data_IF_133966338657
#
_entry.id   IF_133966338657
#
_cell.length_a   1.000
_cell.length_b   1.000
_cell.length_c   1.000
_cell.angle_alpha   90.00
_cell.angle_beta   90.00
_cell.angle_gamma   90.00
#
_symmetry.space_group_name_H-M   'P 1'
#
loop_
_entity.id
_entity.type
_entity.pdbx_description
1 polymer ?
#
# COMPACT_ATOMS: atom_id res chain seq x y z
N UNK A 1 -11.65 12.52 9.51
CA UNK A 1 -12.48 13.18 8.45
C UNK A 1 -13.79 12.18 7.88
N UNK A 2 -14.22 11.19 9.36
CA UNK A 2 -15.63 10.40 9.18
C UNK A 2 -16.80 11.56 9.29
N UNK A 3 -17.07 12.40 10.25
CA UNK A 3 -17.92 12.94 10.22
C UNK A 3 -18.56 13.96 8.99
N UNK A 4 -17.97 14.87 8.31
CA UNK A 4 -18.45 15.82 7.69
C UNK A 4 -18.72 14.93 6.45
N UNK A 5 -18.39 13.73 6.28
CA UNK A 5 -18.85 12.83 4.90
C UNK A 5 -20.13 12.31 4.90
N UNK A 6 -20.70 12.44 6.19
CA UNK A 6 -21.80 11.78 6.68
C UNK A 6 -23.11 12.41 6.31
N UNK A 7 -23.31 13.41 6.42
CA UNK A 7 -23.91 14.49 5.95
C UNK A 7 -24.44 14.88 4.66
N UNK A 8 -23.26 13.96 3.63
CA UNK A 8 -23.83 14.00 2.12
C UNK A 8 -24.75 13.40 1.72
N UNK A 9 -26.25 13.85 0.91
CA UNK A 9 -27.04 12.74 0.56
C UNK A 9 -27.12 12.58 -1.09
N UNK A 10 -27.85 11.45 -1.76
CA UNK A 10 -27.60 11.45 -3.05
C UNK A 10 -26.67 11.67 -3.95
N UNK A 11 -25.67 11.37 -3.61
CA UNK A 11 -24.04 10.76 -4.18
C UNK A 11 -24.01 9.79 -5.40
N UNK A 12 -24.31 10.22 -6.42
CA UNK A 12 -23.85 9.44 -7.87
C UNK A 12 -22.53 9.07 -7.99
N UNK A 13 -21.83 10.46 -7.94
CA UNK A 13 -20.30 9.44 -8.11
C UNK A 13 -19.45 10.33 -6.81
N UNK A 14 -17.87 9.68 -6.86
CA UNK A 14 -17.26 10.12 -5.90
C UNK A 14 -15.72 9.94 -6.72
N UNK A 15 -15.29 11.33 -6.74
CA UNK A 15 -13.91 11.47 -7.08
C UNK A 15 -12.93 10.93 -5.77
N UNK A 16 -11.88 10.40 -5.61
CA UNK A 16 -10.77 10.25 -4.97
C UNK A 16 -9.79 10.11 -5.09
N UNK A 17 -9.00 11.61 -5.27
CA UNK A 17 -7.37 11.75 -5.64
C UNK A 17 -6.74 11.30 -4.80
N UNK A 18 -5.66 11.15 -5.06
CA UNK A 18 -4.79 10.11 -4.07
C UNK A 18 -5.03 9.14 -3.08
N UNK A 19 -5.79 8.33 -3.10
CA UNK A 19 -6.73 7.26 -2.55
C UNK A 19 -5.54 6.05 -1.54
N UNK A 20 -4.63 6.32 -2.42
CA UNK A 20 -3.36 5.62 -1.36
C UNK A 20 -3.54 6.62 -0.03
N UNK A 21 -3.53 7.91 0.44
CA UNK A 21 -3.68 8.40 1.93
C UNK A 21 -4.54 8.53 2.37
N UNK A 22 -5.44 8.03 1.75
CA UNK A 22 -6.75 7.36 2.80
C UNK A 22 -6.82 5.53 2.88
N UNK A 23 -7.19 5.30 4.26
CA UNK A 23 -7.46 3.76 4.76
C UNK A 23 -8.28 3.25 3.89
N UNK A 24 -8.57 2.06 4.47
CA UNK A 24 -9.45 0.91 3.37
C UNK A 24 -10.71 1.64 4.49
N UNK A 25 -10.88 1.25 5.43
CA UNK A 25 -11.98 1.81 6.38
C UNK A 25 -12.89 3.33 6.00
N UNK A 26 -11.52 4.31 5.61
CA UNK A 26 -12.51 4.93 5.32
C UNK A 26 -13.35 5.02 3.52
N UNK A 27 -12.48 4.59 2.64
CA UNK A 27 -13.11 4.21 1.60
C UNK A 27 -14.29 3.33 1.46
N UNK A 28 -14.34 2.13 2.20
CA UNK A 28 -15.76 1.50 2.36
C UNK A 28 -16.71 1.70 3.23
N UNK A 29 -16.24 3.33 3.47
CA UNK A 29 -17.59 4.54 4.47
C UNK A 29 -18.04 5.13 3.49
N UNK A 30 -16.88 5.48 2.17
CA UNK A 30 -17.34 6.30 0.90
C UNK A 30 -18.32 5.53 0.22
N UNK A 31 -17.54 4.32 -0.18
CA UNK A 31 -18.31 3.34 -0.83
C UNK A 31 -20.63 2.97 -0.60
N UNK A 32 -20.35 3.24 1.40
CA UNK A 32 -21.65 2.81 1.96
C UNK A 32 -22.77 4.44 1.33
N UNK A 33 -21.73 5.22 1.05
CA UNK A 33 -22.76 6.70 0.36
C UNK A 33 -22.98 6.52 -1.10
N UNK A 34 -22.24 5.86 -1.96
CA UNK A 34 -23.19 5.23 -3.44
C UNK A 34 -24.64 4.90 -2.98
N UNK A 35 -25.62 5.78 -3.32
CA UNK A 35 -26.27 5.30 -3.01
C UNK A 35 -28.01 6.13 -3.49
N UNK A 36 -27.34 6.93 -4.37
CA UNK A 36 -28.47 7.64 -5.39
C UNK A 36 -29.52 6.83 -6.03
N UNK A 37 -30.87 7.11 -6.48
CA UNK A 37 -31.39 6.68 -7.38
C UNK A 37 -31.48 6.27 -8.93
N UNK A 38 -30.01 6.49 -9.24
CA UNK A 38 -29.45 6.54 -10.30
C UNK A 38 -29.08 5.06 -10.83
N UNK A 39 -29.16 5.18 -12.26
CA UNK A 39 -29.23 3.23 -12.78
C UNK A 39 -27.92 3.05 -12.30
N UNK A 40 -26.53 3.72 -12.24
CA UNK A 40 -25.62 3.13 -11.88
C UNK A 40 -24.66 4.37 -10.85
N UNK A 41 -23.64 4.02 -9.80
CA UNK A 41 -23.12 5.16 -8.87
C UNK A 41 -21.73 4.53 -9.30
N UNK A 42 -20.54 5.20 -9.05
CA UNK A 42 -19.45 4.65 -9.49
C UNK A 42 -18.02 5.66 -8.33
N UNK A 43 -17.30 5.34 -8.22
CA UNK A 43 -16.23 6.07 -7.55
C UNK A 43 -14.97 5.65 -8.47
N UNK A 44 -14.52 6.92 -8.84
CA UNK A 44 -13.29 7.03 -9.73
C UNK A 44 -11.87 7.24 -8.54
N UNK A 45 -11.10 6.15 -8.39
CA UNK A 45 -9.69 6.61 -7.49
C UNK A 45 -8.39 6.66 -8.66
N UNK A 46 -7.82 7.54 -7.76
CA UNK A 46 -6.61 7.82 -8.84
C UNK A 46 -5.14 7.72 -7.91
N UNK A 47 -4.35 7.42 -8.18
CA UNK A 47 -3.41 7.16 -7.01
C UNK A 47 -1.39 6.82 -8.12
N UNK A 48 -0.75 7.14 -6.86
CA UNK A 48 0.89 6.96 -7.88
C UNK A 48 0.62 5.31 -6.55
N UNK A 49 1.22 4.31 -7.34
CA UNK A 49 1.63 2.74 -6.62
C UNK A 49 2.76 2.93 -5.87
N UNK A 50 2.30 3.27 -4.52
CA UNK A 50 3.86 3.69 -3.65
C UNK A 50 4.21 2.51 -3.08
N UNK A 51 3.02 1.33 -2.69
CA UNK A 51 4.05 0.46 -1.47
C UNK A 51 2.75 -0.51 -2.14
N UNK A 52 3.00 -2.06 -2.00
CA UNK A 52 2.85 -3.33 -1.87
C UNK A 52 1.20 -3.40 -0.64
N UNK A 53 2.62 -2.77 0.55
CA UNK A 53 1.75 -2.75 1.46
C UNK A 53 0.43 -2.23 1.80
N UNK A 54 0.19 -1.10 1.19
CA UNK A 54 -0.81 -0.22 1.03
C UNK A 54 -2.16 -1.38 0.73
N UNK A 55 -3.33 -1.04 1.34
CA UNK A 55 -4.99 -1.05 1.08
C UNK A 55 -5.18 -1.16 -0.34
N UNK A 56 -5.03 -0.58 -0.87
CA UNK A 56 -5.23 -0.24 -2.92
C UNK A 56 -4.44 -1.62 -3.22
N UNK A 57 -3.20 -1.49 -3.04
CA UNK A 57 -2.59 -2.97 -3.41
C UNK A 57 -3.22 -4.52 -3.08
N UNK A 58 -3.56 -4.75 -1.84
CA UNK A 58 -4.07 -5.45 -1.24
C UNK A 58 -5.48 -5.97 -1.87
N UNK A 59 -6.05 -4.58 -2.32
CA UNK A 59 -7.77 -4.90 -2.75
C UNK A 59 -7.73 -5.35 -4.29
N UNK A 60 -6.59 -4.32 -5.15
CA UNK A 60 -7.52 -4.34 -6.17
C UNK A 60 -5.91 -5.52 -7.23
N UNK A 61 -5.35 -5.54 -6.98
CA UNK A 61 -3.82 -6.43 -7.37
C UNK A 61 -3.35 -7.81 -6.81
N UNK A 62 -2.97 -8.74 -7.66
CA UNK A 62 -2.47 -9.68 -7.32
C UNK A 62 -1.19 -9.93 -6.80
N UNK A 63 -1.06 -10.58 -5.05
CA UNK A 63 -0.26 -10.50 -4.05
C UNK A 63 1.45 -11.10 -5.20
N UNK A 64 1.49 -11.91 -5.95
CA UNK A 64 2.46 -12.51 -6.61
C UNK A 64 2.65 -11.96 -7.80
N UNK A 65 2.30 -11.19 -8.67
CA UNK A 65 2.78 -10.85 -9.74
C UNK A 65 2.25 -9.21 -10.01
N UNK A 66 1.51 -8.84 -9.20
CA UNK A 66 1.07 -7.63 -9.12
C UNK A 66 0.52 -6.94 -10.53
N UNK A 67 0.02 -8.05 -11.08
CA UNK A 67 -1.39 -7.57 -11.91
C UNK A 67 -2.87 -7.38 -11.57
N UNK A 68 -3.31 -6.76 -12.03
CA UNK A 68 -4.86 -6.57 -11.68
C UNK A 68 -5.69 -7.78 -11.55
N UNK A 69 -6.21 -8.06 -9.95
CA UNK A 69 -7.27 -9.15 -10.13
C UNK A 69 -8.41 -9.52 -10.95
N UNK A 70 -8.78 -10.52 -11.15
CA UNK A 70 -9.36 -10.56 -12.29
C UNK A 70 -10.81 -11.20 -11.92
N UNK A 71 -10.86 -11.55 -10.52
CA UNK A 71 -12.14 -11.69 -9.81
C UNK A 71 -13.24 -10.46 -9.07
N UNK A 72 -12.71 -9.59 -9.44
CA UNK A 72 -13.70 -8.45 -9.47
C UNK A 72 -14.64 -7.51 -10.40
N UNK A 73 -15.44 -8.03 -10.18
CA UNK A 73 -17.38 -8.28 -11.53
C UNK A 73 -17.53 -6.36 -11.77
N UNK A 74 -17.22 -4.97 -10.89
CA UNK A 74 -17.36 -3.87 -11.10
C UNK A 74 -16.20 -3.56 -10.82
N UNK A 75 -15.25 -3.57 -11.23
CA UNK A 75 -14.07 -2.85 -11.54
C UNK A 75 -13.35 -2.89 -12.70
N UNK A 76 -12.52 -1.67 -13.09
CA UNK A 76 -12.14 -1.56 -14.24
C UNK A 76 -10.34 -0.66 -13.46
N UNK A 77 -9.51 -1.20 -13.40
CA UNK A 77 -8.30 -0.59 -13.55
C UNK A 77 -7.77 0.02 -14.94
N UNK A 78 -7.25 0.83 -14.68
CA UNK A 78 -6.77 1.46 -16.09
C UNK A 78 -5.02 1.90 -15.74
N UNK A 79 -4.02 1.39 -16.02
CA UNK A 79 -2.59 2.24 -16.40
C UNK A 79 -2.10 2.83 -16.66
N UNK A 80 -1.98 3.78 -16.54
CA UNK A 80 -1.53 5.38 -17.47
C UNK A 80 0.05 5.47 -16.92
N UNK A 81 0.80 6.29 -17.80
CA UNK A 81 2.44 6.54 -17.83
C UNK A 81 2.52 7.90 -18.79
N UNK A 82 3.32 8.60 -18.38
CA UNK A 82 3.53 9.82 -18.94
C UNK A 82 3.80 9.59 -20.46
N UNK A 83 4.18 8.63 -20.95
CA UNK A 83 3.52 8.32 -22.55
C UNK A 83 2.52 8.46 -22.97
N UNK A 84 1.32 8.03 -22.56
CA UNK A 84 0.10 8.52 -22.49
C UNK A 84 -0.36 9.79 -22.91
N UNK A 85 0.48 10.81 -21.93
CA UNK A 85 0.16 12.03 -22.03
C UNK A 85 0.87 12.80 -23.16
N UNK A 86 0.55 13.03 -24.92
CA UNK A 86 1.10 13.71 -25.27
C UNK A 86 0.82 15.29 -25.42
N UNK A 87 0.47 15.66 -24.58
CA UNK A 87 0.80 17.03 -24.01
C UNK A 87 1.66 17.38 -23.10
N UNK A 88 2.38 16.65 -22.79
CA UNK A 88 4.04 17.06 -21.94
C UNK A 88 4.86 17.60 -22.46
N UNK A 89 5.14 18.86 -21.81
CA UNK A 89 6.59 19.28 -22.31
C UNK A 89 7.49 18.38 -22.51
N UNK A 90 8.38 19.00 -22.95
CA UNK A 90 9.84 18.15 -23.89
C UNK A 90 11.13 18.47 -22.30
N UNK A 91 10.96 19.40 -22.01
CA UNK A 91 11.92 19.54 -20.42
C UNK A 91 11.60 18.59 -19.52
N UNK A 92 9.95 18.56 -19.36
CA UNK A 92 9.21 17.80 -18.13
C UNK A 92 9.56 15.64 -18.32
N UNK A 93 9.82 15.72 -19.77
CA UNK A 93 10.00 14.30 -20.06
C UNK A 93 11.36 13.83 -19.57
N UNK A 94 12.46 14.98 -19.93
CA UNK A 94 13.80 15.69 -19.84
C UNK A 94 14.15 14.92 -18.25
N UNK A 95 13.49 15.97 -17.59
CA UNK A 95 13.70 15.98 -16.26
C UNK A 95 13.28 14.31 -15.55
N UNK A 96 11.92 13.66 -15.79
CA UNK A 96 11.48 12.59 -15.47
C UNK A 96 12.55 11.48 -15.93
N UNK A 97 13.26 11.31 -17.13
CA UNK A 97 14.13 10.14 -17.80
C UNK A 97 15.50 10.49 -16.83
N UNK A 98 15.81 11.81 -16.36
CA UNK A 98 17.03 12.24 -15.60
C UNK A 98 16.82 11.73 -14.36
N UNK A 99 15.76 12.03 -13.80
CA UNK A 99 15.04 11.03 -12.32
C UNK A 99 15.21 9.26 -12.66
N UNK A 100 15.04 9.05 -13.47
CA UNK A 100 15.28 7.63 -13.85
C UNK A 100 16.54 6.68 -13.53
N UNK A 101 17.70 7.80 -13.93
CA UNK A 101 19.26 7.69 -13.59
C UNK A 101 20.02 7.69 -11.80
N UNK A 102 18.89 8.91 -11.31
CA UNK A 102 19.28 9.27 -9.99
C UNK A 102 18.51 8.78 -9.18
N UNK A 103 17.13 8.67 -8.69
CA UNK A 103 16.12 7.99 -8.31
C UNK A 103 15.04 6.90 -9.16
N UNK A 104 15.90 5.58 -9.49
CA UNK A 104 15.49 4.29 -10.43
C UNK A 104 13.84 4.25 -9.41
N UNK A 105 13.35 4.14 -8.29
CA UNK A 105 12.51 4.05 -7.75
C UNK A 105 11.44 4.75 -7.68
N UNK A 106 11.56 6.54 -7.55
CA UNK A 106 10.46 7.42 -7.72
C UNK A 106 10.13 7.22 -9.43
N UNK A 107 11.26 6.79 -10.25
CA UNK A 107 10.69 6.91 -11.47
C UNK A 107 9.49 5.95 -11.88
N UNK A 108 9.92 4.28 -11.44
CA UNK A 108 9.07 3.20 -11.35
C UNK A 108 7.85 4.04 -10.94
N UNK A 109 7.81 4.35 -9.79
CA UNK A 109 6.39 4.62 -9.41
C UNK A 109 6.06 6.06 -10.00
N UNK A 110 6.31 7.44 -10.16
CA UNK A 110 5.78 8.41 -10.92
C UNK A 110 5.56 8.44 -12.39
N UNK A 111 6.88 7.81 -13.06
CA UNK A 111 6.60 7.90 -14.19
C UNK A 111 5.85 6.79 -15.36
N UNK A 112 6.49 5.10 -14.56
CA UNK A 112 5.91 4.01 -15.39
C UNK A 112 4.72 3.35 -14.43
N UNK A 113 3.94 3.79 -13.27
CA UNK A 113 3.02 3.71 -12.29
C UNK A 113 3.33 2.32 -12.42
N UNK A 114 4.47 1.91 -11.62
CA UNK A 114 4.92 0.81 -10.83
C UNK A 114 5.11 0.35 -9.61
N UNK A 115 4.43 -0.82 -8.82
CA UNK A 115 4.48 -0.44 -7.55
C UNK A 115 5.79 -0.85 -6.79
N UNK A 116 6.53 -0.02 -6.45
CA UNK A 116 7.69 -0.25 -5.56
C UNK A 116 7.74 0.50 -4.60
N UNK A 117 8.80 0.05 -3.61
CA UNK A 117 8.69 0.58 -1.77
C UNK A 117 9.54 1.60 -2.45
N UNK A 118 9.48 2.87 -2.12
CA UNK A 118 10.20 4.00 -1.41
C UNK A 118 11.04 4.02 -0.31
N UNK A 119 12.21 3.51 -0.61
CA UNK A 119 13.77 2.52 0.04
C UNK A 119 14.32 3.73 1.23
N UNK A 120 13.33 4.00 1.98
CA UNK A 120 14.03 4.67 3.81
C UNK A 120 14.06 3.27 4.46
N UNK A 121 13.95 2.15 4.12
CA UNK A 121 14.13 1.13 4.81
C UNK A 121 15.18 0.72 5.52
N UNK A 122 15.62 0.24 6.84
CA UNK A 122 16.88 0.41 7.59
C UNK A 122 17.60 -1.01 6.88
N UNK A 123 16.67 -1.99 6.80
CA UNK A 123 17.03 -3.29 6.04
C UNK A 123 15.47 -3.35 4.60
N UNK A 124 16.63 -3.76 3.78
CA UNK A 124 16.26 -3.80 2.62
C UNK A 124 15.52 -5.61 2.08
N UNK A 125 16.60 -6.10 3.13
CA UNK A 125 16.87 -8.06 2.43
C UNK A 125 15.70 -8.66 3.11
N UNK A 126 14.34 -8.23 3.34
CA UNK A 126 13.33 -9.25 4.07
C UNK A 126 12.38 -9.64 3.25
N UNK A 127 11.79 -10.65 3.75
CA UNK A 127 10.66 -11.36 3.12
C UNK A 127 9.86 -12.07 4.33
N UNK A 128 8.57 -11.28 4.07
CA UNK A 128 7.18 -11.82 4.69
C UNK A 128 6.88 -13.43 4.64
N UNK A 129 6.57 -13.48 5.53
CA UNK A 129 7.04 -15.11 5.75
C UNK A 129 6.10 -15.37 7.23
N UNK A 130 4.55 -16.82 6.73
CA UNK A 130 3.66 -16.91 7.63
C UNK A 130 4.13 -17.93 8.11
N UNK A 131 4.53 -17.95 9.45
CA UNK A 131 5.20 -19.86 10.11
C UNK A 131 4.18 -19.43 11.29
N UNK A 132 4.06 -20.61 11.99
CA UNK A 132 3.69 -21.26 13.39
C UNK A 132 4.61 -21.16 14.40
N UNK A 133 4.77 -19.88 14.58
CA UNK A 133 5.63 -19.92 15.84
C UNK A 133 5.80 -20.81 17.08
N UNK A 134 4.80 -20.89 17.22
CA UNK A 134 4.64 -22.70 18.49
C UNK A 134 5.23 -23.62 18.02
N UNK A 135 5.21 -23.68 16.90
CA UNK A 135 5.89 -24.96 16.53
C UNK A 135 7.61 -24.89 15.98
N UNK A 136 7.73 -23.30 16.04
CA UNK A 136 9.20 -23.04 15.84
C UNK A 136 9.31 -23.34 17.21
N UNK A 137 9.18 -23.19 18.12
CA UNK A 137 9.83 -23.62 19.46
C UNK A 137 9.65 -24.53 20.03
N UNK A 138 8.92 -25.44 19.73
CA UNK A 138 8.73 -26.88 19.95
C UNK A 138 10.06 -27.37 19.02
N UNK A 139 10.29 -27.34 17.98
CA UNK A 139 11.79 -27.95 17.40
C UNK A 139 12.89 -27.39 17.78
N UNK A 140 12.85 -25.94 18.28
CA UNK A 140 14.37 -25.51 19.00
C UNK A 140 14.39 -25.46 20.47
N UNK A 141 15.90 -25.88 21.04
CA UNK A 141 15.78 -25.48 22.17
C UNK A 141 16.17 -23.85 21.86
N UNK A 142 16.42 -23.37 23.31
CA UNK A 142 16.20 -22.02 22.88
C UNK A 142 16.19 -21.38 24.50
N UNK A 143 17.47 -20.52 24.96
CA UNK A 143 18.06 -20.42 26.00
C UNK A 143 17.95 -19.24 26.56
N UNK A 144 17.40 -18.36 25.61
CA UNK A 144 16.96 -16.94 26.21
C UNK A 144 15.96 -16.38 25.40
N UNK A 145 14.85 -15.16 25.77
CA UNK A 145 14.24 -14.65 25.33
C UNK A 145 14.67 -13.03 26.29
N UNK A 146 14.39 -12.12 25.05
CA UNK A 146 15.19 -11.18 25.09
C UNK A 146 13.65 -10.17 24.28
N UNK A 147 13.14 -9.09 25.47
CA UNK A 147 12.13 -8.45 25.32
C UNK A 147 12.64 -6.97 25.09
N UNK A 148 12.12 -6.21 24.03
CA UNK A 148 12.61 -4.99 23.34
C UNK A 148 11.44 -4.24 23.27
N UNK A 149 10.98 -2.93 23.97
CA UNK A 149 9.48 -2.23 23.77
C UNK A 149 10.49 -0.93 23.21
N UNK A 150 9.46 -0.37 22.34
CA UNK A 150 9.55 1.35 21.99
C UNK A 150 8.07 2.04 22.42
N UNK A 151 8.22 3.15 23.06
CA UNK A 151 6.85 4.01 23.58
C UNK A 151 6.83 4.87 22.87
N UNK A 152 5.05 4.19 21.60
CA UNK A 152 4.85 5.46 20.51
C UNK A 152 4.77 6.69 21.85
N UNK A 153 4.00 7.87 20.85
CA UNK A 153 3.93 9.18 21.27
C UNK A 153 2.97 9.35 20.36
N UNK A 154 1.58 9.51 20.88
CA UNK A 154 0.58 10.59 19.57
C UNK A 154 -0.02 9.75 18.91
N UNK A 155 0.39 9.55 17.74
CA UNK A 155 0.14 9.11 16.84
C UNK A 155 1.11 8.15 16.31
N UNK A 156 2.41 7.53 16.64
CA UNK A 156 2.96 6.52 16.40
C UNK A 156 2.72 5.33 17.83
N UNK A 157 2.52 3.87 17.31
CA UNK A 157 2.30 2.48 17.93
C UNK A 157 3.64 2.33 19.24
N UNK A 158 2.72 2.43 20.23
CA UNK A 158 3.60 1.59 21.09
C UNK A 158 4.13 -0.30 20.51
N UNK A 159 5.29 -0.31 20.34
CA UNK A 159 5.70 -1.75 20.39
C UNK A 159 6.37 -2.39 20.86
N UNK A 160 6.30 -3.88 20.85
CA UNK A 160 6.93 -4.96 21.83
C UNK A 160 7.31 -6.18 20.96
N UNK A 161 8.65 -6.13 20.82
CA UNK A 161 9.23 -7.33 20.46
C UNK A 161 9.61 -8.29 21.22
N UNK A 162 9.58 -9.44 20.63
CA UNK A 162 9.99 -10.61 21.86
C UNK A 162 11.22 -11.31 20.47
N UNK A 163 12.56 -11.72 21.01
CA UNK A 163 13.24 -12.31 20.48
C UNK A 163 13.89 -13.23 21.13
N UNK A 164 14.03 -14.57 20.50
CA UNK A 164 14.15 -15.80 21.17
C UNK A 164 15.83 -16.19 20.44
N UNK A 165 16.67 -16.59 21.62
CA UNK A 165 18.33 -17.10 21.20
C UNK A 165 18.37 -18.42 21.17
N UNK A 166 18.30 -18.88 20.25
CA UNK A 166 18.19 -20.58 20.42
C UNK A 166 19.56 -21.67 21.40
N UNK A 167 20.07 -22.32 20.81
CA UNK A 167 21.42 -23.23 21.62
C UNK A 167 22.80 -23.13 20.59
N UNK A 168 22.37 -22.41 19.58
CA UNK A 168 23.32 -22.30 18.44
C UNK A 168 23.69 -20.88 18.05
N UNK A 169 22.98 -19.49 19.56
CA UNK A 169 23.35 -18.55 19.34
C UNK A 169 22.56 -17.86 17.93
N UNK A 170 21.85 -18.41 17.27
CA UNK A 170 20.34 -17.84 16.32
C UNK A 170 19.58 -16.81 16.69
N UNK A 171 19.30 -15.76 16.55
CA UNK A 171 18.01 -15.30 16.78
C UNK A 171 16.81 -15.70 16.06
N UNK A 172 15.62 -15.88 16.61
CA UNK A 172 14.60 -16.36 16.09
C UNK A 172 13.48 -15.23 16.47
#
# INVERSE_FOLDING_TARGET
>A
MPERIKSIANIDDIWVEECTEINDFDFDQLCLRLRSKKPYNQIFCSFNPVSKSNWVFKRWFNQNDSSVRTDLANTMVLKTTYKDNKFLPKDYIDNLLEMGKTNPVYYRIYALGEFATLDKLVYTNWEELTFDYMEVLKEKKYRKAIFGTDFGYTNDPTTLVCSVIDDVDKII
#
